data_IF_059048107631
#
_entry.id   IF_059048107631
#
_cell.length_a   1.000
_cell.length_b   1.000
_cell.length_c   1.000
_cell.angle_alpha   90.00
_cell.angle_beta   90.00
_cell.angle_gamma   90.00
#
_symmetry.space_group_name_H-M   'P 1'
#
loop_
_entity.id
_entity.type
_entity.pdbx_description
1 polymer ?
#
# COMPACT_ATOMS: atom_id res chain seq x y z
N UNK A 1 -4.70 -28.09 0.93
CA UNK A 1 -5.19 -27.31 1.61
C UNK A 1 -5.56 -26.21 0.72
N UNK A 2 -6.69 -25.75 -0.29
CA UNK A 2 -7.46 -24.37 -1.06
C UNK A 2 -7.12 -23.31 0.05
N UNK A 3 -5.86 -22.14 -0.48
CA UNK A 3 -5.57 -21.38 0.68
C UNK A 3 -7.06 -20.65 0.43
N UNK A 4 -7.42 -20.48 1.64
CA UNK A 4 -8.88 -19.51 1.60
C UNK A 4 -8.47 -17.97 1.56
N UNK A 5 -8.54 -17.62 0.30
CA UNK A 5 -8.44 -16.51 -0.11
C UNK A 5 -8.60 -15.35 0.77
N UNK A 6 -7.76 -15.13 1.88
CA UNK A 6 -7.80 -13.86 2.74
C UNK A 6 -7.98 -12.61 2.17
N UNK A 7 -8.36 -11.74 3.28
CA UNK A 7 -8.50 -10.22 2.97
C UNK A 7 -6.97 -9.24 2.79
N UNK A 8 -6.70 -8.32 1.96
CA UNK A 8 -5.48 -7.66 1.73
C UNK A 8 -6.05 -6.05 2.21
N UNK A 9 -5.05 -6.29 3.61
CA UNK A 9 -5.36 -4.95 4.06
C UNK A 9 -3.95 -3.95 3.60
N UNK A 10 -4.05 -2.61 3.04
CA UNK A 10 -3.15 -1.42 2.80
C UNK A 10 -3.44 -0.41 3.67
N UNK A 11 -2.35 -0.19 4.40
CA UNK A 11 -2.00 1.64 5.21
C UNK A 11 -1.71 2.14 4.15
N UNK A 12 -2.25 2.88 4.04
CA UNK A 12 -1.25 4.52 3.46
C UNK A 12 -1.24 5.90 3.84
N UNK A 13 -0.41 6.26 4.03
CA UNK A 13 0.16 7.51 4.96
C UNK A 13 -1.08 8.56 3.99
N UNK A 14 -1.13 8.55 2.50
CA UNK A 14 -1.98 9.89 1.42
C UNK A 14 -2.49 8.42 0.46
N UNK A 15 -3.52 9.22 0.23
CA UNK A 15 -4.48 9.25 -0.74
C UNK A 15 -4.31 8.65 -2.25
N UNK A 16 -2.84 8.91 -2.67
CA UNK A 16 -2.14 8.12 -4.28
C UNK A 16 -1.36 7.24 -3.48
N UNK A 17 -0.82 6.89 -2.56
CA UNK A 17 1.04 6.16 -2.43
C UNK A 17 0.39 4.60 -2.57
N UNK A 18 -1.30 3.86 -2.39
CA UNK A 18 -1.63 2.94 -2.51
C UNK A 18 -1.12 2.58 -3.71
N UNK A 19 -1.73 3.65 -5.10
CA UNK A 19 -1.81 3.09 -6.27
C UNK A 19 -0.09 2.94 -7.06
N UNK A 20 0.95 4.02 -6.34
CA UNK A 20 2.22 3.98 -6.68
C UNK A 20 2.60 3.10 -6.20
N UNK A 21 2.43 2.44 -5.28
CA UNK A 21 3.41 1.52 -4.43
C UNK A 21 2.73 0.06 -4.74
N UNK A 22 1.44 -0.15 -4.81
CA UNK A 22 1.26 -1.64 -4.56
C UNK A 22 0.07 -1.72 -5.52
N UNK A 23 -0.50 -1.21 -6.16
CA UNK A 23 -1.46 -0.96 -6.93
C UNK A 23 -1.19 -2.21 -7.96
N UNK A 24 -0.33 -2.73 -8.14
CA UNK A 24 -0.02 -4.27 -9.08
C UNK A 24 -0.50 -5.31 -8.14
N UNK A 25 -0.70 -5.59 -6.72
CA UNK A 25 -1.13 -6.24 -5.54
C UNK A 25 -2.36 -6.15 -5.42
N UNK A 26 -2.77 -5.26 -5.43
CA UNK A 26 -4.10 -4.85 -4.74
C UNK A 26 -5.12 -5.28 -6.35
N UNK A 27 -4.55 -4.88 -7.44
CA UNK A 27 -5.30 -5.33 -8.77
C UNK A 27 -5.37 -6.93 -8.59
N UNK A 28 -4.15 -7.38 -8.26
CA UNK A 28 -4.10 -8.98 -8.68
C UNK A 28 -4.93 -9.63 -7.19
N UNK A 29 -4.80 -9.22 -6.11
CA UNK A 29 -5.91 -9.26 -5.11
C UNK A 29 -7.31 -9.41 -5.70
N UNK A 30 -8.01 -8.37 -6.10
CA UNK A 30 -9.01 -8.33 -7.13
C UNK A 30 -9.20 -9.36 -7.79
N UNK A 31 -8.51 -9.85 -8.80
CA UNK A 31 -8.25 -10.59 -9.87
C UNK A 31 -8.53 -12.35 -9.07
N UNK A 32 -8.23 -12.41 -7.71
CA UNK A 32 -7.96 -13.77 -7.21
C UNK A 32 -9.63 -13.62 -6.13
N UNK A 33 -10.33 -12.78 -6.16
CA UNK A 33 -12.00 -12.69 -5.72
C UNK A 33 -11.17 -12.51 -4.18
N UNK A 34 -9.67 -11.99 -3.76
CA UNK A 34 -9.58 -11.26 -2.25
C UNK A 34 -10.47 -9.93 -2.21
N UNK A 35 -11.12 -10.20 -1.19
CA UNK A 35 -11.80 -8.86 -0.66
C UNK A 35 -9.95 -7.70 -0.34
N UNK A 36 -9.81 -6.84 -1.02
CA UNK A 36 -8.72 -5.50 -0.79
C UNK A 36 -9.43 -4.39 -0.32
N UNK A 37 -8.83 -3.96 1.11
CA UNK A 37 -9.37 -2.65 1.59
C UNK A 37 -8.05 -1.83 1.70
N UNK A 38 -7.85 -0.69 1.57
CA UNK A 38 -7.29 0.38 1.18
C UNK A 38 -7.52 1.44 2.63
N UNK A 39 -6.88 1.53 3.40
CA UNK A 39 -7.01 2.97 4.34
C UNK A 39 -5.82 4.04 4.48
N UNK A 40 -6.16 4.68 3.79
CA UNK A 40 -5.56 5.84 4.10
C UNK A 40 -5.86 7.18 5.19
N UNK A 41 -4.71 7.25 5.51
CA UNK A 41 -4.67 8.11 7.07
C UNK A 41 -4.61 9.64 7.28
N UNK A 42 -4.53 9.96 5.54
CA UNK A 42 -4.49 11.37 5.01
C UNK A 42 -5.37 11.16 3.22
N UNK A 43 -5.54 12.37 3.08
CA UNK A 43 -6.12 12.59 2.18
C UNK A 43 -4.86 13.34 0.91
N UNK A 44 -3.62 13.71 1.58
CA UNK A 44 -2.40 13.88 1.36
C UNK A 44 -2.56 16.07 0.37
N UNK A 45 -3.35 16.47 1.59
CA UNK A 45 -4.17 17.63 1.31
C UNK A 45 -3.10 18.93 1.08
N UNK A 46 -1.88 18.69 2.29
CA UNK A 46 -0.68 19.77 2.33
C UNK A 46 0.57 19.12 1.65
N UNK A 47 1.00 17.86 1.58
CA UNK A 47 2.33 17.18 0.70
C UNK A 47 2.16 17.02 -0.68
N UNK A 48 1.03 16.81 -0.69
CA UNK A 48 0.64 15.62 -2.39
C UNK A 48 0.03 16.96 -3.39
N UNK A 49 -0.51 18.20 -3.21
CA UNK A 49 -1.97 18.78 -3.68
C UNK A 49 -1.20 20.25 -3.85
N UNK A 50 0.12 20.70 -4.16
CA UNK A 50 0.65 21.51 -4.09
C UNK A 50 0.22 22.49 -5.57
N UNK A 51 -0.48 21.63 -6.46
CA UNK A 51 -1.52 22.20 -7.70
C UNK A 51 -2.45 22.86 -7.28
N UNK A 52 -3.19 22.21 -6.36
CA UNK A 52 -4.64 22.99 -5.59
C UNK A 52 -4.62 24.13 -4.97
N UNK A 53 -3.10 23.89 -4.48
CA UNK A 53 -2.52 24.99 -3.33
C UNK A 53 -2.80 26.34 -4.13
N UNK A 54 -1.82 26.37 -5.30
CA UNK A 54 -1.83 27.48 -6.36
C UNK A 54 -2.62 27.43 -6.94
N UNK A 55 -3.54 26.41 -7.08
CA UNK A 55 -4.98 27.58 -8.10
C UNK A 55 -5.92 28.12 -6.81
N UNK A 56 -5.60 28.31 -5.55
CA UNK A 56 -6.18 28.82 -4.61
C UNK A 56 -7.44 27.74 -3.77
N UNK A 57 -7.43 27.17 -3.95
CA UNK A 57 -8.09 25.93 -3.41
C UNK A 57 -8.32 26.27 -1.95
N UNK A 58 -9.54 25.97 -1.20
CA UNK A 58 -9.39 25.56 0.04
C UNK A 58 -8.65 24.19 0.30
N UNK A 59 -8.75 24.20 1.77
CA UNK A 59 -8.48 22.55 2.34
C UNK A 59 -9.52 21.61 2.36
N UNK A 60 -10.60 21.80 2.55
CA UNK A 60 -11.78 21.02 2.10
C UNK A 60 -11.91 20.95 0.92
N UNK A 61 -12.06 21.77 -0.41
CA UNK A 61 -12.00 21.25 -1.44
C UNK A 61 -10.69 20.32 -1.77
N UNK A 62 -9.80 20.88 -1.63
CA UNK A 62 -8.56 19.87 -1.97
C UNK A 62 -8.90 18.41 -1.02
N UNK A 63 -9.30 18.58 0.00
CA UNK A 63 -9.35 16.89 0.59
C UNK A 63 -10.80 16.54 -0.53
N UNK A 64 -11.79 17.13 -0.81
CA UNK A 64 -12.47 16.41 -1.97
C UNK A 64 -12.27 15.97 -3.10
N UNK A 65 -11.08 16.88 -3.18
CA UNK A 65 -10.78 16.51 -4.89
C UNK A 65 -9.91 15.65 -4.76
N UNK A 66 -9.07 15.18 -3.58
CA UNK A 66 -8.07 14.02 -3.45
C UNK A 66 -8.80 12.98 -3.24
N UNK A 67 -9.79 12.54 -2.11
CA UNK A 67 -10.82 11.44 -1.93
C UNK A 67 -11.72 11.18 -2.96
N UNK A 68 -11.76 12.18 -4.41
CA UNK A 68 -12.61 11.47 -5.49
C UNK A 68 -11.66 10.83 -6.15
N UNK A 69 -10.52 11.58 -6.47
CA UNK A 69 -9.40 10.78 -7.25
C UNK A 69 -9.14 9.69 -6.77
N UNK A 70 -8.66 9.31 -5.41
CA UNK A 70 -8.61 8.25 -4.52
C UNK A 70 -9.75 6.81 -4.58
N UNK A 71 -10.61 7.36 -4.77
CA UNK A 71 -11.83 6.14 -5.05
C UNK A 71 -11.98 6.24 -6.12
N UNK A 72 -11.97 6.67 -7.35
CA UNK A 72 -11.98 6.22 -8.77
C UNK A 72 -10.62 5.14 -9.00
N UNK A 73 -9.50 5.75 -8.38
CA UNK A 73 -8.19 4.48 -8.66
C UNK A 73 -8.25 3.50 -7.82
N UNK A 74 -8.86 3.95 -6.57
CA UNK A 74 -9.34 2.15 -5.96
C UNK A 74 -10.29 1.08 -6.73
N UNK A 75 -11.23 1.56 -7.11
CA UNK A 75 -12.22 1.22 -7.78
C UNK A 75 -11.95 0.73 -9.33
N UNK A 76 -10.85 1.46 -9.46
CA UNK A 76 -9.90 0.70 -10.98
C UNK A 76 -9.16 -0.31 -10.81
N UNK A 77 -8.47 -0.90 -9.21
CA UNK A 77 -7.98 -1.67 -8.68
C UNK A 77 -8.64 -3.07 -8.27
N UNK A 78 -10.14 -2.34 -8.08
CA UNK A 78 -11.15 -3.15 -7.70
C UNK A 78 -11.09 -3.59 -6.00
N UNK A 79 -10.37 -2.16 -5.01
CA UNK A 79 -10.65 -2.39 -3.56
C UNK A 79 -11.47 -1.44 -3.29
N UNK A 80 -11.69 -2.10 -2.15
CA UNK A 80 -12.28 -0.72 -0.89
C UNK A 80 -11.73 0.25 -0.88
N UNK A 81 -11.91 1.66 -0.40
CA UNK A 81 -10.86 2.61 0.19
C UNK A 81 -11.90 2.77 1.46
N UNK A 82 -11.13 3.96 2.69
CA UNK A 82 -11.39 4.27 3.62
C UNK A 82 -10.38 5.45 4.38
N UNK A 83 -10.96 6.49 4.68
CA UNK A 83 -9.97 7.59 4.85
C UNK A 83 -10.54 8.04 7.13
N UNK A 84 -8.86 7.88 7.48
CA UNK A 84 -8.97 8.32 8.86
C UNK A 84 -9.10 9.72 9.21
N UNK A 85 -9.16 10.79 8.23
CA UNK A 85 -8.47 12.52 8.51
C UNK A 85 -7.86 12.59 9.05
N UNK A 86 -6.74 12.21 9.22
CA UNK A 86 -5.75 12.14 10.21
C UNK A 86 -4.96 13.69 10.12
N UNK A 87 -5.29 14.27 8.94
CA UNK A 87 -4.14 15.48 8.08
C UNK A 87 -2.68 14.91 7.83
N UNK A 88 -2.15 15.19 7.18
CA UNK A 88 -0.62 15.33 6.61
C UNK A 88 0.00 16.51 6.66
N UNK A 89 1.54 16.11 7.30
CA UNK A 89 2.77 17.22 6.63
C UNK A 89 2.58 18.27 7.94
N UNK A 90 2.61 17.29 9.22
CA UNK A 90 3.06 16.20 9.76
C UNK A 90 1.64 15.37 9.97
N UNK A 91 1.85 13.88 9.82
CA UNK A 91 0.99 12.64 10.28
C UNK A 91 1.07 12.89 11.82
N UNK A 92 0.71 12.87 12.60
CA UNK A 92 0.54 12.74 13.98
C UNK A 92 0.11 11.64 14.45
N UNK A 93 1.18 10.62 14.88
CA UNK A 93 0.88 9.60 15.39
C UNK A 93 -0.05 9.54 16.89
N UNK A 94 -0.85 8.73 16.56
CA UNK A 94 -1.87 9.26 17.86
C UNK A 94 -2.82 7.49 18.53
N UNK A 95 -2.91 7.44 19.27
CA UNK A 95 -3.52 6.06 20.40
C UNK A 95 -4.89 5.98 19.34
N UNK A 96 -5.49 7.07 19.08
CA UNK A 96 -7.18 7.05 18.72
C UNK A 96 -7.21 6.74 16.95
N UNK A 97 -6.10 7.17 16.97
CA UNK A 97 -5.86 6.67 15.18
C UNK A 97 -5.09 4.67 15.10
N UNK A 98 -4.43 4.71 16.30
CA UNK A 98 -4.17 3.07 16.30
C UNK A 98 -5.17 2.76 16.46
N UNK A 99 -6.31 2.87 17.62
CA UNK A 99 -7.35 2.05 18.06
C UNK A 99 -8.83 2.05 16.80
N UNK A 100 -8.20 2.84 15.67
CA UNK A 100 -9.02 2.90 14.95
C UNK A 100 -8.44 1.87 13.71
N UNK A 101 -7.62 1.87 13.56
CA UNK A 101 -6.59 0.84 12.70
C UNK A 101 -6.72 -0.73 13.42
N UNK A 102 -6.65 -0.92 15.13
CA UNK A 102 -7.01 -2.14 15.51
C UNK A 102 -8.61 -2.80 15.04
N UNK A 103 -9.74 -1.84 15.21
CA UNK A 103 -10.80 -2.03 14.64
C UNK A 103 -11.37 -2.62 13.51
N UNK A 104 -10.24 -1.48 12.78
CA UNK A 104 -10.13 -2.51 11.51
C UNK A 104 -9.58 -4.17 10.73
N UNK A 105 -8.38 -3.94 11.48
CA UNK A 105 -7.22 -5.21 11.67
C UNK A 105 -8.79 -6.66 12.03
N UNK A 106 -9.41 -6.03 13.14
CA UNK A 106 -10.11 -7.60 13.63
C UNK A 106 -11.26 -7.08 13.14
N UNK A 107 -11.95 -6.52 12.26
CA UNK A 107 -12.79 -6.21 11.62
C UNK A 107 -12.88 -6.89 9.90
N UNK A 108 -11.73 -6.96 9.21
CA UNK A 108 -11.18 -7.86 8.31
C UNK A 108 -10.85 -8.82 8.19
N UNK A 109 -10.24 -9.38 9.45
CA UNK A 109 -8.83 -9.93 9.37
C UNK A 109 -7.83 -10.71 8.80
N UNK A 110 -7.42 -9.45 7.89
CA UNK A 110 -6.38 -9.90 7.23
C UNK A 110 -5.13 -10.79 6.94
N UNK A 111 -5.58 -11.32 6.25
CA UNK A 111 -4.21 -12.31 5.22
C UNK A 111 -2.51 -11.99 5.43
N UNK A 112 -2.93 -10.53 4.63
CA UNK A 112 -1.45 -9.64 4.46
C UNK A 112 -1.91 -8.48 4.77
N UNK A 113 -0.78 -7.70 5.37
CA UNK A 113 -0.75 -6.57 4.83
C UNK A 113 0.31 -5.51 4.36
N UNK A 114 0.16 -4.65 3.47
CA UNK A 114 1.16 -4.09 2.86
C UNK A 114 1.21 -2.68 3.34
N UNK A 115 1.82 -2.31 3.81
CA UNK A 115 2.10 -0.76 4.30
C UNK A 115 3.58 0.08 3.75
N UNK A 116 4.24 0.99 4.40
CA UNK A 116 4.65 2.23 3.87
C UNK A 116 6.75 1.41 4.69
N UNK A 117 7.74 1.55 3.93
CA UNK A 117 8.64 1.54 4.75
C UNK A 117 9.19 1.95 6.33
N UNK A 118 10.11 1.38 6.83
CA UNK A 118 10.20 2.42 8.13
C UNK A 118 11.11 3.33 8.23
N UNK A 119 11.95 3.68 7.12
CA UNK A 119 12.75 4.97 6.98
C UNK A 119 12.36 4.96 5.76
N UNK A 120 12.23 6.68 5.44
CA UNK A 120 11.71 7.17 4.65
C UNK A 120 12.46 8.80 5.09
N UNK A 121 13.37 9.33 4.72
CA UNK A 121 14.21 10.19 5.30
C UNK A 121 13.54 11.75 4.36
N UNK A 122 12.43 11.73 3.03
CA UNK A 122 12.23 12.50 2.48
C UNK A 122 10.43 12.77 3.07
N UNK A 123 10.05 11.65 3.82
CA UNK A 123 8.76 12.09 3.93
C UNK A 123 8.46 11.35 5.69
N UNK A 124 8.48 11.92 6.19
CA UNK A 124 8.23 11.46 8.23
C UNK A 124 6.76 10.79 7.91
N UNK A 125 5.65 10.84 7.11
CA UNK A 125 4.32 10.62 7.24
C UNK A 125 4.48 9.52 6.62
N UNK A 126 5.18 8.80 6.22
CA UNK A 126 5.57 7.24 5.87
C UNK A 126 6.15 6.37 6.83
N UNK A 127 7.00 6.87 7.55
CA UNK A 127 7.40 6.05 8.44
C UNK A 127 6.46 5.86 9.80
N UNK A 128 5.82 6.64 9.81
CA UNK A 128 4.79 7.12 10.97
C UNK A 128 3.67 6.27 10.88
N UNK A 129 3.10 6.59 9.79
CA UNK A 129 1.98 5.44 8.72
C UNK A 129 2.37 3.53 9.26
N UNK A 130 3.52 3.17 9.04
CA UNK A 130 3.91 2.23 8.72
C UNK A 130 3.68 1.75 10.35
N UNK A 131 4.69 2.38 11.53
CA UNK A 131 4.53 2.19 12.78
C UNK A 131 3.56 1.89 13.54
N UNK A 132 2.13 3.00 13.04
CA UNK A 132 0.78 3.00 13.54
C UNK A 132 0.24 1.59 12.86
N UNK A 133 0.45 1.32 11.78
CA UNK A 133 0.28 0.19 11.13
C UNK A 133 0.35 -1.57 11.72
N UNK A 134 1.85 -1.32 12.19
CA UNK A 134 2.30 -2.36 12.83
C UNK A 134 2.26 -2.79 14.58
N UNK A 135 1.74 -1.48 15.09
CA UNK A 135 1.46 -1.33 16.63
C UNK A 135 0.03 -1.51 16.76
N UNK A 136 -0.61 -1.29 15.53
CA UNK A 136 -2.48 -2.00 15.22
C UNK A 136 -2.40 -3.56 15.22
N UNK A 137 -1.24 -3.80 14.62
CA UNK A 137 -1.38 -5.33 13.80
C UNK A 137 -1.02 -6.07 15.63
N UNK A 138 -0.32 -5.60 16.13
CA UNK A 138 0.62 -6.18 17.58
C UNK A 138 -1.16 -6.35 18.60
N UNK A 139 -1.67 -5.00 18.35
CA UNK A 139 -2.50 -4.51 19.54
C UNK A 139 -4.05 -5.62 18.84
N UNK A 140 -3.95 -5.86 17.95
CA UNK A 140 -5.14 -6.21 17.51
C UNK A 140 -5.05 -8.03 17.82
N UNK A 141 -3.68 -8.66 17.75
CA UNK A 141 -3.73 -10.17 18.28
C UNK A 141 -3.99 -9.85 20.23
N UNK A 142 -4.26 -9.38 20.59
CA UNK A 142 -4.15 -9.28 21.79
C UNK A 142 -5.71 -9.54 22.64
N UNK A 143 -5.94 -10.75 23.09
CA UNK A 143 -7.09 -11.10 23.83
C UNK A 143 -7.78 -9.83 24.63
N UNK A 144 -6.79 -9.07 25.88
CA UNK A 144 -6.95 -8.48 26.85
C UNK A 144 -7.16 -7.03 26.06
N UNK A 145 -6.91 -6.72 24.96
CA UNK A 145 -7.15 -5.36 24.53
C UNK A 145 -8.59 -4.97 24.03
N UNK A 146 -8.87 -4.27 24.51
CA UNK A 146 -10.79 -3.60 24.25
C UNK A 146 -10.59 -2.82 22.87
N UNK A 147 -11.36 -3.52 22.06
CA UNK A 147 -11.68 -3.63 20.86
C UNK A 147 -12.51 -4.45 20.35
N UNK A 148 -13.91 -4.31 19.76
CA UNK A 148 -14.88 -5.06 19.03
C UNK A 148 -14.10 -5.90 18.09
N UNK A 149 -14.70 -7.16 17.98
CA UNK A 149 -14.45 -8.49 16.93
C UNK A 149 -12.94 -9.32 18.02
N UNK A 150 -13.09 -10.70 17.11
CA UNK A 150 -12.51 -11.11 17.80
C UNK A 150 -10.71 -10.84 17.40
N UNK A 151 -9.68 -11.80 18.31
CA UNK A 151 -8.43 -11.36 18.00
C UNK A 151 -7.90 -12.22 17.01
N UNK A 152 -6.92 -11.59 16.20
CA UNK A 152 -6.79 -12.25 14.96
C UNK A 152 -5.09 -12.77 14.90
N UNK A 153 -4.73 -13.85 14.37
CA UNK A 153 -3.60 -14.51 14.45
C UNK A 153 -2.50 -13.24 13.50
N UNK A 154 -0.85 -13.57 13.78
CA UNK A 154 -0.49 -12.62 13.30
C UNK A 154 -0.15 -12.46 11.46
N UNK A 155 -0.65 -11.72 10.78
CA UNK A 155 -0.97 -11.48 9.83
C UNK A 155 0.80 -11.19 9.13
N UNK A 156 1.22 -11.88 7.94
CA UNK A 156 2.24 -10.93 7.48
C UNK A 156 2.26 -9.88 6.72
N UNK A 157 3.59 -8.60 6.97
CA UNK A 157 3.56 -7.76 6.68
C UNK A 157 4.38 -7.56 5.54
N UNK A 158 4.00 -6.59 4.76
CA UNK A 158 5.27 -6.30 3.41
C UNK A 158 5.34 -5.34 3.66
N UNK A 159 6.52 -4.54 3.30
CA UNK A 159 6.77 -2.72 3.15
C UNK A 159 6.98 -2.60 1.44
N UNK A 160 6.21 -1.80 1.03
CA UNK A 160 6.21 -1.04 -0.07
C UNK A 160 7.39 -0.59 -0.66
N UNK A 161 7.52 -0.51 -1.76
CA UNK A 161 9.07 0.65 -2.31
C UNK A 161 9.08 1.52 -2.01
N UNK A 162 9.55 2.60 -1.31
CA UNK A 162 9.71 4.15 -1.06
C UNK A 162 10.16 4.99 -2.43
N UNK A 163 9.86 5.69 -2.66
CA UNK A 163 10.07 6.56 -4.03
C UNK A 163 11.94 7.04 -4.16
N UNK A 164 12.24 7.00 -3.19
CA UNK A 164 13.97 6.92 -3.29
C UNK A 164 14.73 5.54 -2.60
N UNK A 165 14.30 3.99 -2.73
CA UNK A 165 15.23 3.09 -2.11
C UNK A 165 16.26 3.08 -1.87
N UNK A 166 17.30 3.80 -2.60
CA UNK A 166 18.65 4.14 -2.03
C UNK A 166 18.80 5.09 -0.67
N UNK A 167 18.01 5.96 -0.62
CA UNK A 167 18.35 6.66 0.82
C UNK A 167 17.16 6.17 1.66
N UNK A 168 16.52 5.32 1.58
CA UNK A 168 15.85 4.61 2.70
C UNK A 168 16.80 3.42 2.90
N UNK A 169 16.86 2.97 2.43
CA UNK A 169 18.48 1.28 2.70
C UNK A 169 17.24 0.33 2.39
N UNK A 170 16.66 0.39 1.45
CA UNK A 170 15.26 -0.58 1.25
C UNK A 170 16.05 -1.59 0.03
N UNK A 171 16.16 -2.64 0.33
CA UNK A 171 16.57 -4.11 -0.08
C UNK A 171 15.27 -5.04 -0.70
N UNK A 172 14.99 -5.10 -1.27
CA UNK A 172 13.54 -5.69 -1.48
C UNK A 172 13.86 -7.24 -1.30
N UNK A 173 13.26 -8.19 -1.17
CA UNK A 173 13.34 -9.51 -0.60
C UNK A 173 12.38 -10.40 -1.27
N UNK A 174 10.91 -9.80 -1.74
CA UNK A 174 9.90 -9.73 -2.47
C UNK A 174 9.88 -9.03 -3.88
N UNK A 175 9.52 -10.34 -4.76
CA UNK A 175 9.57 -9.23 -6.33
C UNK A 175 8.25 -9.77 -6.78
N UNK A 176 7.24 -9.06 -6.71
CA UNK A 176 5.77 -9.29 -6.99
C UNK A 176 5.56 -9.41 -9.30
N UNK A 177 5.59 -10.59 -9.37
CA UNK A 177 5.21 -10.25 -10.94
C UNK A 177 3.53 -9.59 -11.37
N UNK A 178 3.22 -8.27 -11.57
CA UNK A 178 2.35 -7.71 -11.99
C UNK A 178 1.80 -7.58 -12.98
N UNK A 179 2.27 -8.41 -14.05
CA UNK A 179 2.29 -7.86 -15.75
C UNK A 179 0.74 -8.36 -15.77
N UNK A 180 -0.06 -9.04 -15.57
CA UNK A 180 -1.47 -9.40 -15.91
C UNK A 180 -2.26 -8.78 -15.34
N UNK A 181 -1.59 -7.58 -14.44
CA UNK A 181 -2.42 -6.62 -13.50
C UNK A 181 -1.93 -4.98 -13.55
N UNK A 182 -0.77 -5.13 -14.65
CA UNK A 182 0.14 -3.06 -15.10
C UNK A 182 -0.78 -2.54 -15.45
N UNK A 183 -1.89 -3.39 -16.31
CA UNK A 183 -2.87 -2.42 -17.35
C UNK A 183 -3.89 -1.58 -16.56
N UNK A 184 -4.08 -1.99 -15.19
CA UNK A 184 -5.46 -2.24 -14.35
C UNK A 184 -4.43 -0.60 -13.06
N UNK A 185 -3.09 -1.03 -12.99
CA UNK A 185 -2.61 -0.72 -12.02
C UNK A 185 -2.45 1.19 -12.97
N UNK A 186 -2.21 1.38 -14.37
CA UNK A 186 -1.96 2.00 -15.02
C UNK A 186 -3.00 3.08 -15.62
N UNK A 187 -4.47 2.67 -15.09
CA UNK A 187 -5.64 3.40 -15.01
C UNK A 187 -5.94 3.92 -13.71
N UNK A 188 -5.57 3.28 -12.78
CA UNK A 188 -5.20 3.35 -11.26
C UNK A 188 -4.51 4.58 -11.10
N UNK A 189 -4.14 4.41 -11.55
CA UNK A 189 -2.22 6.41 -11.86
C UNK A 189 -3.16 7.15 -12.51
N UNK A 190 -3.78 7.16 -13.83
CA UNK A 190 -4.12 8.06 -14.41
C UNK A 190 -5.55 8.50 -13.61
N UNK A 191 -6.25 7.90 -12.59
CA UNK A 191 -7.12 8.73 -11.78
C UNK A 191 -6.07 9.44 -10.60
N UNK A 192 -4.96 10.04 -11.00
CA UNK A 192 -4.17 10.48 -10.02
C UNK A 192 -4.02 11.72 -10.65
N UNK A 193 -4.41 12.78 -11.28
CA UNK A 193 -3.65 14.16 -11.86
C UNK A 193 -3.17 15.34 -11.55
N UNK A 194 -3.38 15.13 -9.88
CA UNK A 194 -2.83 15.75 -9.13
C UNK A 194 -1.12 15.84 -9.79
N UNK A 195 -0.65 14.42 -9.72
CA UNK A 195 0.80 13.81 -9.41
C UNK A 195 0.91 13.02 -10.83
N UNK A 196 0.53 13.93 -11.64
CA UNK A 196 1.03 12.91 -13.28
C UNK A 196 1.86 13.00 -13.34
N UNK A 197 3.05 13.96 -13.27
CA UNK A 197 4.41 13.60 -12.81
C UNK A 197 5.18 12.33 -12.92
N UNK A 198 4.03 11.46 -11.64
CA UNK A 198 4.61 9.89 -11.19
C UNK A 198 3.90 8.88 -12.09
N UNK A 199 3.53 9.68 -13.41
CA UNK A 199 2.59 8.06 -14.01
C UNK A 199 3.75 7.29 -14.81
N UNK A 200 5.12 8.06 -15.50
CA UNK A 200 6.26 7.44 -16.08
C UNK A 200 7.06 7.06 -15.44
N UNK A 201 7.05 7.85 -14.44
CA UNK A 201 8.27 7.15 -12.92
C UNK A 201 8.18 5.87 -12.57
N UNK A 202 6.74 5.61 -12.04
CA UNK A 202 6.26 4.78 -11.76
C UNK A 202 6.12 3.31 -12.94
N UNK A 203 5.64 3.25 -13.80
CA UNK A 203 5.77 2.86 -14.77
C UNK A 203 7.41 2.07 -15.18
N UNK A 204 8.34 2.85 -15.59
CA UNK A 204 9.84 2.94 -15.86
C UNK A 204 10.43 2.12 -14.44
N UNK A 205 9.62 2.32 -13.24
CA UNK A 205 10.32 1.45 -12.40
C UNK A 205 9.53 -0.46 -12.20
N UNK A 206 8.42 0.00 -12.59
CA UNK A 206 7.92 -1.39 -12.57
C UNK A 206 8.40 -2.22 -13.94
N UNK A 207 8.83 -1.72 -14.88
CA UNK A 207 10.03 -2.30 -16.12
C UNK A 207 11.35 -2.47 -15.38
N UNK A 208 12.01 -2.09 -14.59
CA UNK A 208 13.08 -2.09 -13.89
C UNK A 208 13.09 -3.43 -12.95
N UNK A 209 11.95 -3.65 -11.81
CA UNK A 209 11.90 -4.74 -11.18
C UNK A 209 11.26 -5.72 -11.69
N UNK A 210 10.61 -5.68 -12.70
CA UNK A 210 10.44 -6.47 -14.10
C UNK A 210 11.79 -7.40 -14.50
N UNK A 211 12.72 -6.67 -14.66
CA UNK A 211 13.56 -7.35 -15.27
C UNK A 211 14.83 -7.78 -14.02
N UNK A 212 14.77 -7.15 -13.02
CA UNK A 212 14.67 -7.90 -12.04
C UNK A 212 14.36 -9.16 -11.27
N UNK A 213 13.40 -9.13 -11.38
CA UNK A 213 12.31 -10.09 -11.32
C UNK A 213 12.74 -11.27 -12.14
N UNK A 214 12.92 -11.09 -13.42
CA UNK A 214 13.62 -12.15 -13.92
C UNK A 214 15.17 -12.71 -14.40
N UNK A 215 15.90 -12.06 -13.61
CA UNK A 215 16.85 -12.68 -12.78
C UNK A 215 17.13 -13.07 -11.89
N UNK A 216 16.21 -12.76 -10.97
CA UNK A 216 16.27 -13.69 -9.56
C UNK A 216 15.17 -15.24 -9.54
N UNK A 217 14.30 -14.99 -10.77
CA UNK A 217 13.42 -16.32 -11.36
C UNK A 217 13.80 -17.24 -12.28
N UNK A 218 15.53 -17.76 -12.12
CA UNK A 218 16.06 -18.56 -12.29
C UNK A 218 16.17 -18.60 -14.04
N UNK A 219 16.51 -19.77 -14.33
CA UNK A 219 17.32 -19.60 -16.02
C UNK A 219 16.03 -20.24 -16.99
N UNK A 220 14.52 -20.58 -16.56
CA UNK A 220 14.23 -21.10 -17.32
C UNK A 220 12.41 -20.75 -17.29
N UNK A 221 12.40 -19.70 -16.34
CA UNK A 221 10.56 -19.15 -15.84
C UNK A 221 9.76 -18.75 -17.43
N UNK A 222 10.51 -18.55 -18.79
CA UNK A 222 9.80 -18.02 -19.39
C UNK A 222 9.18 -16.82 -19.53
N UNK A 223 9.47 -15.64 -18.92
CA UNK A 223 8.85 -14.38 -18.85
C UNK A 223 9.52 -13.91 -19.34
N UNK A 224 8.25 -12.84 -20.40
CA UNK A 224 8.33 -12.38 -21.80
C UNK A 224 9.22 -10.73 -21.17
N UNK A 225 9.39 -10.35 -22.12
CA UNK A 225 10.71 -8.97 -21.75
C UNK A 225 9.86 -7.82 -21.13
N UNK A 226 8.17 -7.50 -21.37
CA UNK A 226 7.84 -6.78 -20.83
C UNK A 226 7.00 -6.99 -19.27
N UNK A 227 7.72 -7.86 -19.03
CA UNK A 227 7.40 -8.28 -17.77
C UNK A 227 7.37 -7.06 -16.71
N UNK A 228 6.59 -6.21 -16.11
CA UNK A 228 6.43 -5.85 -14.77
C UNK A 228 6.20 -6.45 -13.29
N UNK A 229 6.97 -5.71 -12.32
CA UNK A 229 6.97 -5.96 -11.13
C UNK A 229 6.62 -4.75 -10.07
N UNK A 230 6.61 -4.91 -9.05
CA UNK A 230 6.21 -4.59 -7.93
C UNK A 230 7.62 -5.21 -6.55
N UNK A 231 7.92 -4.33 -5.85
CA UNK A 231 8.73 -4.45 -4.75
C UNK A 231 8.69 -4.46 -3.37
N UNK A 232 8.66 -5.08 -2.80
CA UNK A 232 8.92 -5.46 -1.26
C UNK A 232 9.37 -6.26 -0.41
N UNK A 233 9.49 -5.20 0.88
CA UNK A 233 10.65 -6.04 1.98
C UNK A 233 9.28 -6.62 3.18
N UNK A 234 9.55 -8.03 3.65
CA UNK A 234 9.14 -8.69 4.34
C UNK A 234 9.47 -8.51 5.53
N UNK A 235 8.60 -7.79 6.42
CA UNK A 235 9.30 -7.38 7.93
C UNK A 235 9.39 -8.72 8.48
N UNK A 236 8.55 -9.70 9.27
CA UNK A 236 8.87 -11.23 9.60
C UNK A 236 9.03 -12.13 8.96
N UNK A 237 9.84 -13.34 9.47
CA UNK A 237 9.93 -14.59 8.84
C UNK A 237 8.74 -14.79 8.65
N UNK A 238 9.48 -15.51 6.83
CA UNK A 238 8.13 -16.88 6.40
C UNK A 238 8.52 -18.06 7.62
N UNK A 239 7.02 -18.39 7.49
CA UNK A 239 6.87 -19.64 8.40
C UNK A 239 5.96 -20.38 7.24
N UNK A 240 7.21 -21.68 6.83
CA UNK A 240 6.41 -22.34 5.99
C UNK A 240 7.32 -24.24 6.83
N UNK A 241 6.51 -25.10 5.76
CA UNK A 241 6.90 -26.53 6.33
C UNK A 241 7.84 -26.93 5.14
N UNK A 242 7.87 -26.09 3.92
CA UNK A 242 8.66 -26.47 2.69
C UNK A 242 9.81 -25.48 2.62
N UNK A 243 10.97 -25.30 2.14
CA UNK A 243 11.57 -24.47 1.33
C UNK A 243 11.60 -24.91 -0.49
N UNK A 244 10.55 -23.47 -0.80
CA UNK A 244 10.23 -24.06 -2.22
C UNK A 244 11.37 -23.09 -2.85
#
# INVERSE_FOLDING_TARGET
MSATEGNLLVVSAHAGDFVWRAGGAIALAAQRGQRAVVVCLSYGERGESARAWREGHSLEEIKAIREDEAKKAASALGAEIRFLDAGDYPLVESRELVDRLVRIYRELSPSVVLTHALADPYNGDHPAAARMALQARVLAQAIGYDAPGEPLGAPPVFCFEPHQPEQCDFKPDVLLDITGAFGRKRKAMECLPAQQHMWDYYTDLAKRRGVQLKRNAGPNLGLPHDTMAEAYVRLYPQVTAHLA
#
